data_IF_132264815987
#
_entry.id   IF_132264815987
#
_cell.length_a   1.000
_cell.length_b   1.000
_cell.length_c   1.000
_cell.angle_alpha   90.00
_cell.angle_beta   90.00
_cell.angle_gamma   90.00
#
_symmetry.space_group_name_H-M   'P 1'
#
loop_
_entity.id
_entity.type
_entity.pdbx_description
1 polymer ?
#
# COMPACT_ATOMS: atom_id res chain seq x y z
N UNK A 1 13.60 -7.32 3.16
CA UNK A 1 12.15 -6.54 2.77
C UNK A 1 11.70 -7.00 1.63
N UNK A 2 10.69 -8.41 2.01
CA UNK A 2 10.04 -9.24 0.98
C UNK A 2 8.70 -8.57 0.92
N UNK A 3 8.08 -7.41 0.27
CA UNK A 3 6.91 -7.20 0.15
C UNK A 3 6.58 -5.85 -0.36
N UNK A 4 6.40 -5.82 -1.72
CA UNK A 4 6.02 -4.35 -2.56
C UNK A 4 5.02 -4.73 -3.19
N UNK A 5 4.67 -5.83 -3.78
CA UNK A 5 3.82 -5.89 -4.94
C UNK A 5 2.63 -7.14 -4.38
N UNK A 6 1.76 -6.37 -4.19
CA UNK A 6 -0.10 -6.90 -4.09
C UNK A 6 -0.09 -7.27 -5.57
N UNK A 7 -0.05 -8.67 -5.66
CA UNK A 7 -0.56 -9.46 -6.59
C UNK A 7 -2.59 -9.05 -6.92
N UNK A 8 -2.99 -8.63 -7.61
CA UNK A 8 -4.82 -8.72 -7.66
C UNK A 8 -5.16 -10.12 -8.19
N UNK A 9 -5.89 -10.92 -7.17
CA UNK A 9 -6.03 -12.22 -7.07
C UNK A 9 -7.96 -11.97 -7.25
N UNK A 10 -8.15 -12.74 -8.84
CA UNK A 10 -9.67 -12.78 -9.07
C UNK A 10 -10.51 -13.99 -8.60
N UNK A 11 -11.42 -13.47 -8.08
CA UNK A 11 -11.85 -14.18 -7.13
C UNK A 11 -13.49 -14.45 -7.84
N UNK A 12 -13.97 -15.51 -8.24
CA UNK A 12 -15.50 -15.64 -8.78
C UNK A 12 -16.22 -15.79 -7.35
N UNK A 13 -17.26 -14.95 -7.21
CA UNK A 13 -18.24 -15.09 -6.09
C UNK A 13 -19.28 -15.67 -6.60
N UNK A 14 -19.87 -15.96 -7.75
CA UNK A 14 -20.90 -16.57 -8.82
C UNK A 14 -20.77 -17.55 -9.71
N UNK A 15 -21.63 -18.07 -10.09
CA UNK A 15 -22.08 -18.61 -9.43
C UNK A 15 -21.64 -19.77 -7.63
N UNK A 16 -22.24 -19.71 -7.12
CA UNK A 16 -21.55 -20.87 -6.05
C UNK A 16 -21.57 -22.04 -5.96
N UNK A 17 -20.41 -22.48 -6.60
CA UNK A 17 -20.40 -23.84 -6.40
C UNK A 17 -19.44 -24.44 -5.09
N UNK A 18 -19.80 -25.84 -4.90
CA UNK A 18 -19.18 -26.31 -3.88
C UNK A 18 -17.18 -26.42 -3.96
N UNK A 19 -16.81 -26.16 -4.97
CA UNK A 19 -15.40 -25.98 -5.20
C UNK A 19 -15.15 -24.36 -4.41
N UNK A 20 -15.73 -23.69 -4.94
CA UNK A 20 -15.94 -22.28 -4.65
C UNK A 20 -15.97 -21.94 -3.26
N UNK A 21 -16.53 -22.19 -2.61
CA UNK A 21 -16.92 -22.47 -1.29
C UNK A 21 -15.95 -23.43 -0.25
N UNK A 22 -15.73 -24.12 -0.87
CA UNK A 22 -13.78 -24.51 -0.44
C UNK A 22 -12.96 -24.05 -0.27
N UNK A 23 -12.57 -23.24 -1.57
CA UNK A 23 -11.69 -22.56 -0.97
C UNK A 23 -11.84 -21.00 -0.55
N UNK A 24 -12.89 -20.48 -0.68
CA UNK A 24 -13.59 -19.20 0.05
C UNK A 24 -12.78 -19.83 1.53
N UNK A 25 -13.03 -20.88 2.17
CA UNK A 25 -13.37 -21.27 3.73
C UNK A 25 -11.69 -21.46 3.64
N UNK A 26 -10.94 -21.92 2.71
CA UNK A 26 -9.70 -22.35 3.19
C UNK A 26 -8.81 -21.07 2.83
N UNK A 27 -9.38 -19.93 2.10
CA UNK A 27 -8.39 -18.58 2.04
C UNK A 27 -8.77 -18.15 3.47
N UNK A 28 -10.04 -18.28 4.29
CA UNK A 28 -10.03 -17.73 5.83
C UNK A 28 -9.35 -18.13 6.86
N UNK A 29 -9.28 -19.93 6.36
CA UNK A 29 -8.45 -20.58 7.45
C UNK A 29 -6.78 -20.34 7.62
N UNK A 30 -6.06 -19.97 6.73
CA UNK A 30 -4.90 -19.78 6.81
C UNK A 30 -4.40 -19.09 7.92
N UNK A 31 -4.88 -18.07 8.35
CA UNK A 31 -4.73 -16.73 9.59
C UNK A 31 -5.12 -17.57 11.23
N UNK A 32 -6.04 -18.85 11.41
CA UNK A 32 -6.18 -19.25 12.72
C UNK A 32 -6.14 -20.69 12.34
N UNK A 33 -4.87 -21.26 12.77
CA UNK A 33 -4.83 -22.99 12.89
C UNK A 33 -5.64 -23.80 13.93
N UNK A 34 -6.98 -24.15 13.34
CA UNK A 34 -7.84 -24.83 13.46
C UNK A 34 -7.51 -26.43 12.81
N UNK A 35 -7.05 -27.14 13.27
CA UNK A 35 -6.79 -28.74 13.08
C UNK A 35 -8.34 -28.99 13.30
N UNK A 36 -8.65 -29.78 12.04
CA UNK A 36 -10.22 -30.38 12.01
C UNK A 36 -9.54 -31.73 11.60
N UNK A 37 -9.92 -32.36 12.59
CA UNK A 37 -10.06 -33.73 12.40
C UNK A 37 -10.92 -34.21 11.43
N UNK A 38 -10.67 -34.66 10.55
CA UNK A 38 -11.73 -35.55 9.63
C UNK A 38 -12.65 -36.65 10.19
N UNK A 39 -12.32 -36.88 11.06
CA UNK A 39 -12.74 -38.64 11.47
C UNK A 39 -13.93 -38.38 12.55
N UNK A 40 -14.58 -36.82 13.02
CA UNK A 40 -15.26 -37.14 14.01
C UNK A 40 -16.82 -36.56 13.27
N UNK A 41 -17.47 -36.69 12.08
CA UNK A 41 -18.52 -37.06 11.19
C UNK A 41 -19.40 -37.98 12.15
N UNK A 42 -19.81 -37.46 13.68
CA UNK A 42 -20.44 -38.34 14.71
C UNK A 42 -21.64 -37.90 14.48
N UNK A 43 -22.52 -38.30 13.43
CA UNK A 43 -24.27 -38.24 13.80
C UNK A 43 -24.48 -36.82 14.17
N UNK A 44 -24.82 -35.70 13.62
CA UNK A 44 -25.49 -34.30 13.32
C UNK A 44 -26.73 -34.09 13.15
N UNK A 45 -27.69 -34.25 14.36
CA UNK A 45 -29.36 -34.32 13.76
C UNK A 45 -29.46 -32.56 13.78
N UNK A 46 -29.72 -32.41 12.41
CA UNK A 46 -30.05 -30.93 12.28
C UNK A 46 -31.62 -31.00 12.29
N UNK A 47 -31.98 -30.18 13.05
CA UNK A 47 -32.96 -29.63 12.87
C UNK A 47 -33.11 -27.99 12.66
N UNK A 48 -33.78 -27.46 11.88
CA UNK A 48 -34.89 -27.84 10.68
C UNK A 48 -34.70 -29.12 10.11
N UNK A 49 -34.22 -28.63 8.78
CA UNK A 49 -33.81 -29.22 7.15
C UNK A 49 -32.19 -28.51 7.33
N UNK A 50 -31.26 -29.52 7.02
CA UNK A 50 -30.22 -28.99 6.32
C UNK A 50 -30.17 -28.05 5.13
N UNK A 51 -30.96 -28.27 4.11
CA UNK A 51 -31.46 -26.82 2.81
C UNK A 51 -32.01 -25.70 3.49
N UNK A 52 -32.78 -25.58 4.64
CA UNK A 52 -33.23 -24.24 5.44
C UNK A 52 -31.83 -23.86 5.82
N UNK A 53 -30.94 -24.32 6.70
CA UNK A 53 -29.69 -23.96 7.43
C UNK A 53 -28.60 -23.37 6.52
N UNK A 54 -28.79 -24.03 5.44
CA UNK A 54 -27.85 -23.71 4.07
C UNK A 54 -27.89 -22.17 3.53
N UNK A 55 -29.53 -22.23 3.09
CA UNK A 55 -30.18 -21.05 2.79
C UNK A 55 -30.04 -20.03 3.80
N UNK A 56 -29.93 -19.81 5.08
CA UNK A 56 -29.82 -18.84 5.49
C UNK A 56 -28.68 -18.48 6.07
N UNK A 57 -27.23 -19.13 5.62
CA UNK A 57 -26.26 -19.41 6.23
C UNK A 57 -25.29 -18.79 4.76
N UNK A 58 -25.53 -18.97 3.68
CA UNK A 58 -24.86 -18.62 2.04
C UNK A 58 -25.18 -17.08 2.18
N UNK A 59 -26.10 -17.03 2.12
CA UNK A 59 -25.76 -14.78 2.45
C UNK A 59 -25.45 -14.38 3.21
N UNK A 60 -25.41 -14.73 4.32
CA UNK A 60 -24.07 -14.07 4.93
C UNK A 60 -22.81 -14.52 4.83
N UNK A 61 -22.83 -15.73 4.35
CA UNK A 61 -20.99 -16.04 3.77
C UNK A 61 -20.68 -15.31 2.66
N UNK A 62 -21.74 -14.72 1.75
CA UNK A 62 -21.48 -14.20 0.76
C UNK A 62 -21.14 -12.14 1.09
N UNK A 63 -21.92 -11.70 2.35
CA UNK A 63 -21.32 -10.31 2.84
C UNK A 63 -19.94 -10.66 3.72
N UNK A 64 -19.82 -11.77 4.19
CA UNK A 64 -18.52 -11.88 4.54
C UNK A 64 -17.25 -11.67 3.81
N UNK A 65 -17.22 -12.30 2.55
CA UNK A 65 -16.75 -12.35 1.76
C UNK A 65 -16.35 -11.33 1.12
N UNK A 66 -17.74 -10.58 0.78
CA UNK A 66 -17.46 -9.14 -0.19
C UNK A 66 -16.82 -7.95 0.86
N UNK A 67 -17.29 -8.13 2.09
CA UNK A 67 -16.84 -7.33 3.45
C UNK A 67 -15.14 -7.28 3.25
N UNK A 68 -14.20 -8.56 3.46
CA UNK A 68 -13.19 -9.24 3.47
C UNK A 68 -12.32 -8.59 2.27
N UNK A 69 -12.95 -8.56 1.20
CA UNK A 69 -12.13 -8.40 -0.50
C UNK A 69 -12.02 -6.84 -0.61
N UNK A 70 -13.59 -6.57 0.27
CA UNK A 70 -13.25 -4.68 0.15
C UNK A 70 -11.92 -4.44 1.48
N UNK A 71 -11.80 -4.88 1.89
CA UNK A 71 -11.28 -4.20 3.14
C UNK A 71 -9.65 -4.51 3.11
N UNK A 72 -9.27 -6.29 2.07
CA UNK A 72 -7.88 -6.41 1.89
C UNK A 72 -7.77 -4.69 0.78
N UNK A 73 -8.16 -5.22 -0.25
CA UNK A 73 -8.36 -3.82 -1.42
C UNK A 73 -8.08 -2.82 -0.97
N UNK A 74 -8.59 -1.91 0.63
CA UNK A 74 -8.47 -0.85 0.99
C UNK A 74 -6.97 -0.62 1.67
N UNK A 75 -6.85 -1.54 2.78
CA UNK A 75 -5.45 -2.04 3.02
C UNK A 75 -4.30 -1.86 1.92
N UNK A 76 -4.48 -2.76 0.98
CA UNK A 76 -3.42 -2.55 0.10
C UNK A 76 -3.30 -1.69 -1.17
N UNK A 77 -4.12 -0.21 -1.32
CA UNK A 77 -4.54 0.61 -1.64
C UNK A 77 -2.76 1.53 -0.76
N UNK A 78 -3.79 1.45 0.21
CA UNK A 78 -3.56 2.58 1.65
C UNK A 78 -1.62 2.39 1.76
N UNK A 79 -1.41 1.29 1.67
CA UNK A 79 -0.18 0.95 1.45
C UNK A 79 1.13 1.17 0.52
N UNK A 80 0.17 0.98 -0.60
CA UNK A 80 1.02 1.27 -1.63
C UNK A 80 0.88 2.99 -1.48
N UNK A 81 -0.07 3.53 -1.45
CA UNK A 81 -0.03 5.26 -1.19
C UNK A 81 0.70 5.25 -0.97
N UNK A 82 1.22 4.73 0.52
CA UNK A 82 2.00 5.51 1.56
C UNK A 82 3.76 4.94 1.13
N UNK A 83 3.86 3.93 0.17
CA UNK A 83 5.13 3.53 -0.12
C UNK A 83 5.49 4.74 -1.89
N UNK A 84 4.54 5.20 -2.16
CA UNK A 84 4.28 6.12 -3.14
C UNK A 84 4.85 7.61 -2.78
N UNK A 85 4.13 7.58 -1.54
CA UNK A 85 4.31 9.12 -1.00
C UNK A 85 5.74 9.20 -0.30
N UNK A 86 5.98 8.16 0.01
CA UNK A 86 7.46 8.03 1.01
C UNK A 86 8.52 8.41 -0.58
N UNK A 87 8.47 7.26 -1.46
CA UNK A 87 9.70 7.81 -2.63
C UNK A 87 9.45 9.12 -3.13
N UNK A 88 8.04 9.70 -3.12
CA UNK A 88 7.70 11.31 -3.41
C UNK A 88 8.68 12.37 -2.45
N UNK A 89 8.63 11.68 -0.85
CA UNK A 89 9.24 12.74 -0.44
C UNK A 89 11.01 12.48 -0.23
N UNK A 90 11.17 11.40 -0.65
CA UNK A 90 12.89 10.79 -0.36
C UNK A 90 13.34 12.06 -1.65
N UNK A 91 12.68 11.57 -2.98
CA UNK A 91 12.74 12.51 -4.11
C UNK A 91 12.97 14.09 -4.21
N UNK A 92 11.57 14.84 -3.34
CA UNK A 92 11.63 15.50 -3.29
C UNK A 92 12.62 16.54 -1.94
N UNK A 93 13.39 15.52 -0.89
CA UNK A 93 15.14 16.14 -0.33
C UNK A 93 16.06 15.98 -1.27
N UNK A 94 16.02 14.93 -2.46
CA UNK A 94 16.83 14.70 -2.85
C UNK A 94 17.05 16.38 -4.28
N UNK A 95 15.96 16.47 -4.10
CA UNK A 95 15.67 18.27 -5.36
C UNK A 95 16.21 19.12 -4.32
N UNK A 96 15.81 19.04 -2.96
CA UNK A 96 16.03 20.33 -2.20
C UNK A 96 17.57 20.49 -1.91
N UNK A 97 18.20 18.97 -1.83
CA UNK A 97 19.45 19.34 -1.51
C UNK A 97 20.49 20.01 -2.43
N UNK A 98 19.63 19.64 -3.93
CA UNK A 98 20.76 19.97 -5.32
C UNK A 98 20.50 21.18 -5.23
N UNK A 99 18.96 21.90 -4.84
CA UNK A 99 18.98 23.42 -5.54
C UNK A 99 19.34 24.27 -4.14
N UNK A 100 19.55 23.64 -3.11
CA UNK A 100 20.22 24.65 -2.11
C UNK A 100 21.55 24.72 -2.33
N UNK A 101 22.44 23.77 -2.75
CA UNK A 101 24.10 24.37 -3.16
C UNK A 101 23.65 24.89 -4.42
N UNK A 102 22.99 24.84 -5.29
CA UNK A 102 23.27 25.53 -6.22
C UNK A 102 22.68 27.34 -5.99
N UNK A 103 21.90 27.28 -4.65
CA UNK A 103 21.69 28.83 -4.52
C UNK A 103 22.60 29.31 -3.59
N UNK A 104 23.49 28.39 -2.82
CA UNK A 104 24.86 28.11 -2.04
C UNK A 104 25.73 29.13 -2.94
N UNK A 105 26.04 27.97 -3.85
CA UNK A 105 26.73 28.49 -5.33
C UNK A 105 26.46 29.92 -5.42
N UNK A 106 25.55 30.19 -6.45
CA UNK A 106 25.41 31.82 -6.54
C UNK A 106 25.38 32.34 -6.01
N UNK A 107 25.07 32.67 -4.83
CA UNK A 107 25.27 33.18 -3.63
C UNK A 107 26.32 34.03 -3.42
N UNK A 108 27.57 32.65 -3.67
CA UNK A 108 28.79 33.14 -3.61
C UNK A 108 29.58 33.82 -4.75
N UNK A 109 28.78 33.44 -5.83
CA UNK A 109 29.29 33.91 -7.40
C UNK A 109 28.58 35.48 -6.98
N UNK A 110 28.04 35.80 -7.03
CA UNK A 110 27.31 37.39 -6.60
C UNK A 110 28.38 38.22 -5.82
N UNK A 111 28.43 37.48 -4.69
CA UNK A 111 29.24 38.08 -3.71
C UNK A 111 30.95 38.45 -4.17
N UNK A 112 31.59 37.55 -4.96
CA UNK A 112 32.53 37.64 -5.21
C UNK A 112 32.46 38.63 -6.62
N UNK A 113 31.62 38.19 -7.01
CA UNK A 113 31.30 39.67 -8.09
C UNK A 113 31.00 40.86 -8.23
N UNK A 114 30.62 41.36 -6.54
CA UNK A 114 30.01 42.48 -6.33
C UNK A 114 31.18 43.21 -5.30
N UNK A 115 32.25 42.03 -4.95
CA UNK A 115 33.82 42.73 -4.13
C UNK A 115 34.33 42.92 -5.79
N UNK A 116 34.58 41.91 -6.86
CA UNK A 116 35.48 42.14 -7.80
C UNK A 116 35.08 43.69 -8.40
N UNK A 117 33.83 43.76 -8.28
CA UNK A 117 33.42 45.37 -9.47
C UNK A 117 33.64 46.40 -8.04
N UNK A 118 33.73 46.18 -6.55
CA UNK A 118 33.85 46.97 -5.79
C UNK A 118 35.55 47.56 -5.94
N UNK A 119 36.32 46.91 -6.08
CA UNK A 119 37.78 46.49 -5.81
C UNK A 119 38.52 47.53 -7.64
N UNK A 120 37.77 46.76 -8.44
CA UNK A 120 38.27 47.17 -9.71
C UNK A 120 37.82 48.96 -9.51
N UNK A 121 36.51 49.13 -9.23
CA UNK A 121 36.09 50.73 -9.35
C UNK A 121 37.28 51.08 -8.35
N UNK A 122 37.38 51.17 -7.41
CA UNK A 122 38.26 51.48 -6.32
C UNK A 122 39.96 51.94 -6.84
N UNK A 123 40.02 51.29 -7.34
CA UNK A 123 41.63 50.97 -8.63
C UNK A 123 41.49 51.92 -9.82
N UNK A 124 40.00 52.18 -10.02
CA UNK A 124 39.75 53.32 -11.05
C UNK A 124 40.35 54.97 -10.50
N UNK A 125 39.63 54.73 -9.42
CA UNK A 125 39.51 56.07 -8.70
C UNK A 125 41.03 56.47 -8.40
N UNK A 126 41.84 55.73 -8.18
CA UNK A 126 43.53 55.90 -7.97
C UNK A 126 44.67 56.09 -8.56
N UNK A 127 43.68 55.47 -9.45
CA UNK A 127 44.75 55.70 -11.56
C UNK A 127 45.16 57.49 -11.89
N UNK A 128 44.19 58.26 -10.96
CA UNK A 128 44.39 59.47 -11.36
C UNK A 128 45.05 60.73 -10.30
#
# INVERSE_FOLDING_TARGET
>A
MKSTTYKPVLRELFPLSVETVKNVVEDVSENEGVLIDEKSLVDYQFEPDLNIILGSILPGLVDIVVYQTLAEAYASEHSARMFAMKNAGDNATTILDSLMLSYNHARQDGITKELSEIVAGAEALSVN
#
